data_IF_839616617391
#
_entry.id   IF_839616617391
#
_cell.length_a   1.000
_cell.length_b   1.000
_cell.length_c   1.000
_cell.angle_alpha   90.00
_cell.angle_beta   90.00
_cell.angle_gamma   90.00
#
_symmetry.space_group_name_H-M   'P 1'
#
loop_
_entity.id
_entity.type
_entity.pdbx_description
1 polymer ?
#
# COMPACT_ATOMS: atom_id res chain seq x y z
N UNK A 1 -17.19 1.93 -8.82
CA UNK A 1 -16.01 1.05 -8.38
C UNK A 1 -16.34 -0.06 -8.99
N UNK A 2 -15.46 -0.76 -9.42
CA UNK A 2 -15.43 -2.29 -9.42
C UNK A 2 -15.44 -3.11 -8.27
N UNK A 3 -15.94 -4.19 -7.98
CA UNK A 3 -15.46 -5.39 -6.93
C UNK A 3 -14.36 -5.43 -6.26
N UNK A 4 -13.71 -5.50 -7.78
CA UNK A 4 -11.94 -6.12 -7.30
C UNK A 4 -11.26 -4.77 -6.81
N UNK A 5 -11.41 -3.13 -7.24
CA UNK A 5 -10.98 -2.31 -6.83
C UNK A 5 -11.25 -2.29 -5.32
N UNK A 6 -12.01 -2.70 -4.73
CA UNK A 6 -12.76 -2.87 -2.87
C UNK A 6 -11.86 -3.45 -2.32
N UNK A 7 -11.99 -4.60 -3.07
CA UNK A 7 -11.25 -5.59 -2.29
C UNK A 7 -9.44 -5.36 -2.30
N UNK A 8 -9.07 -4.75 -2.91
CA UNK A 8 -8.09 -4.43 -3.60
C UNK A 8 -7.75 -3.70 -1.93
N UNK A 9 -8.05 -2.42 -1.93
CA UNK A 9 -8.03 -1.53 -1.26
C UNK A 9 -8.35 -2.21 0.34
N UNK A 10 -9.35 -2.99 0.58
CA UNK A 10 -9.62 -3.40 1.72
C UNK A 10 -8.24 -4.51 2.55
N UNK A 11 -7.42 -5.15 1.17
CA UNK A 11 -6.69 -5.77 1.08
C UNK A 11 -5.18 -5.31 1.48
N UNK A 12 -4.67 -4.24 1.07
CA UNK A 12 -3.47 -3.34 1.66
C UNK A 12 -4.22 -2.45 2.83
N UNK A 13 -5.07 -2.21 3.48
CA UNK A 13 -5.77 -1.48 4.38
C UNK A 13 -4.95 -2.48 5.36
N UNK A 14 -5.80 -3.49 5.47
CA UNK A 14 -5.24 -4.80 6.33
C UNK A 14 -4.06 -5.41 6.54
N UNK A 15 -3.68 -4.91 5.79
CA UNK A 15 -1.71 -5.58 5.74
C UNK A 15 -1.37 -4.07 6.74
N UNK A 16 -1.32 -2.86 6.34
CA UNK A 16 -1.16 -1.45 6.91
C UNK A 16 -1.28 -1.73 8.14
N UNK A 17 -2.83 -1.76 8.62
CA UNK A 17 -3.23 -1.55 9.81
C UNK A 17 -3.34 -3.32 10.86
N UNK A 18 -1.73 -3.99 10.14
CA UNK A 18 -2.00 -5.51 10.97
C UNK A 18 -1.05 -4.84 12.48
N UNK A 19 -0.99 -5.81 13.06
CA UNK A 19 -0.46 -5.29 14.36
C UNK A 19 0.89 -5.17 14.60
N UNK A 20 1.91 -5.66 13.35
CA UNK A 20 3.21 -5.81 13.28
C UNK A 20 3.72 -4.98 12.33
N UNK A 21 2.89 -4.56 11.62
CA UNK A 21 3.22 -3.47 10.47
C UNK A 21 2.99 -1.96 11.39
N UNK A 22 1.37 -2.42 11.92
CA UNK A 22 1.72 -0.52 13.13
C UNK A 22 2.77 -0.59 13.75
N UNK A 23 3.46 -1.52 14.13
CA UNK A 23 4.44 -1.57 15.26
C UNK A 23 5.81 -1.46 15.02
N UNK A 24 6.16 -1.92 13.33
CA UNK A 24 7.28 -1.22 13.03
C UNK A 24 7.13 -0.23 11.92
N UNK A 25 5.65 0.10 11.79
CA UNK A 25 5.56 1.18 10.63
C UNK A 25 6.11 0.93 9.18
N UNK A 26 5.84 -0.39 8.96
CA UNK A 26 6.13 -0.91 7.70
C UNK A 26 5.81 -1.62 7.51
N UNK A 27 5.20 -2.16 6.05
CA UNK A 27 4.63 -3.41 5.31
C UNK A 27 4.97 -3.90 3.93
N UNK A 28 5.06 -5.23 3.47
CA UNK A 28 5.12 -5.35 1.83
C UNK A 28 3.65 -6.03 1.32
N UNK A 29 3.37 -5.36 -0.09
CA UNK A 29 2.12 -5.43 -0.70
C UNK A 29 2.41 -5.54 -1.92
N UNK A 30 2.30 -7.07 -2.27
CA UNK A 30 2.27 -7.69 -3.68
C UNK A 30 0.75 -7.58 -4.24
N UNK A 31 0.76 -6.83 -5.76
CA UNK A 31 -0.31 -7.41 -6.71
C UNK A 31 -1.02 -8.69 -6.63
N UNK A 32 -2.29 -9.01 -6.89
CA UNK A 32 -2.30 -10.53 -6.61
C UNK A 32 -3.10 -10.94 -7.89
N UNK A 33 -2.71 -11.93 -8.58
CA UNK A 33 -3.39 -12.38 -10.34
C UNK A 33 -4.83 -11.65 -10.17
N UNK A 34 -5.68 -11.57 -9.13
CA UNK A 34 -7.05 -11.15 -9.09
C UNK A 34 -7.75 -9.79 -9.53
N UNK A 35 -6.52 -8.94 -8.49
CA UNK A 35 -5.98 -7.44 -8.97
C UNK A 35 -6.19 -6.98 -10.28
N UNK A 36 -7.01 -6.27 -10.95
CA UNK A 36 -6.67 -5.73 -12.49
C UNK A 36 -5.17 -4.55 -12.16
N UNK A 37 -4.40 -4.65 -13.37
CA UNK A 37 -3.57 -3.38 -13.24
C UNK A 37 -3.91 -2.49 -13.22
N UNK A 38 -4.67 -1.94 -13.69
CA UNK A 38 -5.25 -0.27 -13.41
C UNK A 38 -5.46 -0.26 -12.08
N UNK A 39 -6.67 -0.82 -11.46
CA UNK A 39 -6.84 -0.92 -10.10
C UNK A 39 -5.36 -0.75 -8.89
N UNK A 40 -4.75 -1.57 -9.18
CA UNK A 40 -3.23 -1.86 -8.28
C UNK A 40 -2.91 -0.32 -8.46
N UNK A 41 -2.39 -0.12 -9.88
CA UNK A 41 -1.64 1.30 -10.25
C UNK A 41 -2.48 2.30 -9.61
N UNK A 42 -3.70 2.52 -9.39
CA UNK A 42 -4.25 3.64 -8.87
C UNK A 42 -4.19 3.43 -7.28
N UNK A 43 -3.89 2.35 -6.53
CA UNK A 43 -4.13 2.44 -5.03
C UNK A 43 -2.45 2.62 -5.21
N UNK A 44 -1.63 2.13 -5.54
CA UNK A 44 -0.43 2.64 -5.42
C UNK A 44 -0.34 4.36 -5.37
N UNK A 45 -0.57 4.70 -6.70
CA UNK A 45 -0.75 6.12 -6.83
C UNK A 45 -1.41 6.97 -6.07
N UNK A 46 -2.84 6.79 -5.32
CA UNK A 46 -2.93 7.28 -3.95
C UNK A 46 -2.40 7.00 -2.90
N UNK A 47 -1.85 6.09 -2.66
CA UNK A 47 -0.96 5.68 -1.17
C UNK A 47 0.41 6.56 -1.49
N UNK A 48 0.87 7.05 -2.58
CA UNK A 48 2.10 7.81 -2.72
C UNK A 48 1.98 9.24 -2.46
N UNK A 49 0.65 9.83 -2.60
CA UNK A 49 0.04 11.01 -2.60
C UNK A 49 0.03 11.29 -0.63
N UNK A 50 -0.03 10.21 -0.43
CA UNK A 50 -0.19 10.71 1.70
C UNK A 50 1.17 10.89 2.36
N UNK A 51 1.06 12.08 2.97
CA UNK A 51 2.23 12.37 3.78
C UNK A 51 2.54 11.75 4.62
N UNK A 52 3.94 11.80 4.67
CA UNK A 52 4.96 10.63 5.73
C UNK A 52 4.78 9.38 5.06
N UNK A 53 4.10 9.11 3.58
CA UNK A 53 3.49 7.90 3.50
C UNK A 53 5.39 7.36 2.58
N UNK A 54 6.16 6.32 2.65
CA UNK A 54 6.89 6.19 1.50
C UNK A 54 6.97 4.80 0.80
N UNK A 55 6.70 4.85 -0.09
CA UNK A 55 6.59 3.80 -1.22
C UNK A 55 7.79 3.58 -1.96
N UNK A 56 8.30 1.95 -1.77
CA UNK A 56 9.42 1.71 -2.54
C UNK A 56 8.99 0.59 -3.61
N UNK A 57 9.05 0.57 -4.38
CA UNK A 57 9.31 -0.69 -5.59
C UNK A 57 9.59 -1.63 -4.93
N UNK A 58 10.03 -3.22 -5.52
CA UNK A 58 10.64 -3.74 -4.47
C UNK A 58 11.10 -4.59 -6.18
N UNK A 59 10.48 -4.65 -6.41
CA UNK A 59 10.52 -5.53 -8.43
C UNK A 59 10.46 -4.32 -9.17
N UNK A 60 10.59 -4.01 -10.63
CA UNK A 60 11.05 -3.67 -11.71
C UNK A 60 9.69 -3.19 -11.81
N UNK A 61 8.52 -4.33 -12.06
CA UNK A 61 7.46 -3.71 -12.50
C UNK A 61 6.20 -2.84 -11.55
N UNK A 62 7.03 -2.81 -10.26
CA UNK A 62 6.27 -2.30 -9.36
C UNK A 62 4.46 -2.98 -9.00
N UNK A 63 5.02 -4.22 -8.81
CA UNK A 63 3.76 -5.17 -8.57
C UNK A 63 4.15 -5.93 -7.10
N UNK A 64 5.52 -5.56 -6.58
CA UNK A 64 5.72 -5.74 -5.08
C UNK A 64 5.99 -4.22 -4.90
N UNK A 65 5.30 -3.60 -3.94
CA UNK A 65 6.03 -2.71 -3.11
C UNK A 65 6.28 -2.58 -1.65
N UNK A 66 7.11 -2.01 -0.83
CA UNK A 66 7.23 -1.59 0.08
C UNK A 66 6.24 -0.45 0.48
N UNK A 67 5.71 -0.60 2.07
CA UNK A 67 4.95 0.75 2.27
C UNK A 67 5.62 0.91 3.99
N UNK A 68 6.55 2.29 4.13
CA UNK A 68 6.58 2.86 5.35
C UNK A 68 5.47 4.03 5.77
N UNK A 69 5.78 4.42 7.08
CA UNK A 69 5.18 5.60 7.43
C UNK A 69 5.89 6.11 8.39
N UNK A 70 6.17 7.66 8.88
CA UNK A 70 6.92 7.80 10.20
C UNK A 70 6.05 8.90 10.76
N UNK A 71 5.12 8.02 12.21
CA UNK A 71 3.94 8.91 12.61
C UNK A 71 4.47 10.04 13.41
N UNK A 72 6.28 10.07 13.66
CA UNK A 72 6.61 11.18 14.35
C UNK A 72 6.60 12.50 13.71
N UNK A 73 6.96 12.26 12.23
CA UNK A 73 6.35 13.45 10.92
C UNK A 73 5.25 14.08 11.03
N UNK A 74 4.08 12.80 11.26
CA UNK A 74 2.94 12.97 10.76
C UNK A 74 2.39 13.94 11.74
N UNK A 75 2.71 14.45 12.93
CA UNK A 75 2.34 15.38 13.97
C UNK A 75 2.43 16.84 14.21
N UNK A 76 3.64 17.80 13.08
CA UNK A 76 4.37 18.12 12.72
C UNK A 76 3.79 19.38 12.37
#
# INVERSE_FOLDING_TARGET
MSKSYEQLVKRVQRAINSPGAQSKHWVEVKRQAEDEPEDWARVISELGTVENVTLTPIDDDAEHVSISWNPEESMS
#
